data_IF_835933766354
#
_entry.id   IF_835933766354
#
_cell.length_a   1.000
_cell.length_b   1.000
_cell.length_c   1.000
_cell.angle_alpha   90.00
_cell.angle_beta   90.00
_cell.angle_gamma   90.00
#
_symmetry.space_group_name_H-M   'P 1'
#
loop_
_entity.id
_entity.type
_entity.pdbx_description
1 polymer ?
#
# COMPACT_ATOMS: atom_id res chain seq x y z
N UNK A 1 9.80 -31.78 -30.73
CA UNK A 1 8.53 -31.32 -29.45
C UNK A 1 8.39 -29.68 -30.31
N UNK A 2 6.73 -30.18 -31.27
CA UNK A 2 6.09 -29.19 -32.31
C UNK A 2 4.76 -28.16 -31.72
N UNK A 3 4.62 -27.34 -31.30
CA UNK A 3 3.66 -26.71 -30.95
C UNK A 3 2.62 -26.27 -31.66
N UNK A 4 1.64 -26.14 -30.87
CA UNK A 4 0.80 -24.86 -31.09
C UNK A 4 -0.43 -25.25 -31.60
N UNK A 5 -1.57 -25.34 -30.86
CA UNK A 5 -2.97 -24.95 -31.85
C UNK A 5 -3.56 -23.69 -30.78
N UNK A 6 -3.56 -22.65 -31.44
CA UNK A 6 -4.13 -21.36 -30.29
C UNK A 6 -5.54 -21.52 -30.73
N UNK A 7 -7.00 -22.15 -29.79
CA UNK A 7 -7.98 -22.05 -29.81
C UNK A 7 -8.45 -20.24 -30.14
N UNK A 8 -8.78 -19.60 -31.48
CA UNK A 8 -9.34 -17.98 -31.07
C UNK A 8 -10.91 -18.23 -30.51
N UNK A 9 -11.00 -17.83 -29.51
CA UNK A 9 -12.74 -17.38 -28.88
C UNK A 9 -12.90 -16.15 -29.73
N UNK A 10 -13.87 -16.81 -30.49
CA UNK A 10 -14.65 -15.73 -31.23
C UNK A 10 -15.74 -14.90 -30.19
N UNK A 11 -15.96 -14.09 -30.12
CA UNK A 11 -16.83 -13.07 -29.21
C UNK A 11 -17.93 -12.80 -29.85
N UNK A 12 -19.17 -12.70 -29.81
CA UNK A 12 -20.39 -13.18 -31.06
C UNK A 12 -20.25 -11.42 -31.32
N UNK A 13 -20.86 -11.00 -32.31
CA UNK A 13 -20.65 -9.78 -33.12
C UNK A 13 -22.00 -9.27 -32.44
N UNK A 14 -22.41 -8.33 -31.58
CA UNK A 14 -23.42 -7.64 -31.73
C UNK A 14 -23.41 -6.75 -32.73
N UNK A 15 -24.88 -5.92 -33.08
CA UNK A 15 -25.38 -5.19 -34.12
C UNK A 15 -24.34 -3.84 -33.66
N UNK A 16 -23.71 -2.94 -34.18
CA UNK A 16 -23.47 -1.17 -33.48
C UNK A 16 -24.47 -0.69 -33.63
N UNK A 17 -24.67 -0.22 -32.16
CA UNK A 17 -25.99 0.81 -31.54
C UNK A 17 -25.80 1.83 -32.24
N UNK A 18 -26.86 2.11 -33.30
CA UNK A 18 -27.10 3.23 -34.25
C UNK A 18 -27.14 4.66 -33.25
N UNK A 19 -25.80 5.64 -33.05
CA UNK A 19 -26.31 6.71 -31.89
C UNK A 19 -26.68 7.89 -33.11
N UNK A 20 -27.95 7.87 -32.83
CA UNK A 20 -28.44 9.07 -33.13
C UNK A 20 -28.08 10.47 -32.53
N UNK A 21 -27.42 11.63 -33.82
CA UNK A 21 -26.35 12.41 -33.54
C UNK A 21 -27.78 13.52 -32.80
N UNK A 22 -28.13 13.50 -31.84
CA UNK A 22 -29.01 14.57 -31.37
C UNK A 22 -27.82 15.70 -31.64
N UNK A 23 -28.28 16.72 -31.92
CA UNK A 23 -28.11 18.41 -32.81
C UNK A 23 -27.10 19.10 -31.85
N UNK A 24 -25.14 19.06 -32.21
CA UNK A 24 -24.30 19.08 -31.24
C UNK A 24 -24.19 20.84 -31.55
N UNK A 25 -25.39 21.67 -31.39
CA UNK A 25 -25.51 23.05 -31.58
C UNK A 25 -25.90 24.07 -29.96
N UNK A 26 -24.94 23.95 -29.37
CA UNK A 26 -25.10 24.96 -28.23
C UNK A 26 -25.64 24.40 -26.97
N UNK A 27 -25.02 23.41 -26.42
CA UNK A 27 -25.45 22.80 -24.78
C UNK A 27 -23.64 22.23 -24.42
N UNK A 28 -23.13 23.56 -24.45
CA UNK A 28 -21.88 23.11 -23.22
C UNK A 28 -22.23 22.62 -22.24
N UNK A 29 -21.47 21.23 -22.33
CA UNK A 29 -21.65 20.42 -21.34
C UNK A 29 -21.33 20.98 -19.92
N UNK A 30 -22.12 21.56 -18.86
CA UNK A 30 -22.01 22.44 -18.00
C UNK A 30 -22.20 21.64 -16.47
N UNK A 31 -20.15 21.03 -15.87
CA UNK A 31 -20.35 20.61 -14.61
C UNK A 31 -21.49 21.15 -13.91
N UNK A 32 -22.02 20.91 -12.91
CA UNK A 32 -22.88 22.01 -12.07
C UNK A 32 -21.80 21.89 -11.20
N UNK A 33 -21.91 22.94 -10.45
CA UNK A 33 -21.21 23.57 -9.24
C UNK A 33 -21.99 22.72 -7.82
N UNK A 34 -21.18 22.59 -7.15
CA UNK A 34 -21.80 21.79 -6.01
C UNK A 34 -21.02 23.56 -5.37
N UNK A 35 -21.90 23.67 -3.90
CA UNK A 35 -21.73 24.29 -3.28
C UNK A 35 -20.72 23.90 -2.28
N UNK A 36 -19.60 24.34 -2.09
CA UNK A 36 -18.33 24.18 -0.98
C UNK A 36 -19.41 23.64 0.31
N UNK A 37 -18.53 22.39 0.67
CA UNK A 37 -18.64 22.04 2.43
C UNK A 37 -18.32 22.90 3.06
N UNK A 38 -18.82 22.30 4.34
CA UNK A 38 -18.48 23.16 5.60
C UNK A 38 -17.33 22.37 6.09
N UNK A 39 -15.69 22.31 5.75
CA UNK A 39 -15.04 21.46 6.18
C UNK A 39 -15.07 21.82 7.65
N UNK A 40 -15.61 21.19 8.52
CA UNK A 40 -15.22 21.05 10.24
C UNK A 40 -14.96 19.97 10.46
N UNK A 41 -13.14 19.97 10.76
CA UNK A 41 -12.78 18.70 11.38
C UNK A 41 -13.51 18.27 12.16
N UNK A 42 -14.52 16.78 12.68
CA UNK A 42 -14.56 16.12 14.00
C UNK A 42 -13.56 16.19 15.01
N UNK A 43 -13.78 16.74 15.64
CA UNK A 43 -12.63 16.19 17.17
C UNK A 43 -12.24 14.81 17.10
N UNK A 44 -10.99 14.96 17.70
CA UNK A 44 -9.77 13.89 17.34
C UNK A 44 -10.75 13.02 18.29
N UNK A 45 -10.56 11.64 17.91
CA UNK A 45 -10.87 10.73 18.56
C UNK A 45 -10.38 9.85 19.91
N UNK A 46 -10.80 10.17 20.84
CA UNK A 46 -10.46 10.02 22.05
C UNK A 46 -10.11 8.24 22.41
N UNK A 47 -8.77 8.09 22.65
CA UNK A 47 -7.75 6.38 23.24
C UNK A 47 -8.61 6.53 24.29
N UNK A 48 -9.30 5.38 24.67
CA UNK A 48 -9.29 4.73 26.01
C UNK A 48 -8.55 5.17 27.04
N UNK A 49 -8.77 5.77 28.19
CA UNK A 49 -7.74 6.15 29.11
C UNK A 49 -7.01 4.34 29.88
N UNK A 50 -5.40 4.10 29.61
CA UNK A 50 -5.42 3.11 30.46
C UNK A 50 -5.52 2.49 31.79
N UNK A 51 -5.52 1.35 32.12
CA UNK A 51 -6.11 0.99 33.23
C UNK A 51 -4.89 1.40 34.18
N UNK A 52 -4.99 1.58 35.08
CA UNK A 52 -4.07 1.77 36.79
C UNK A 52 -3.21 0.50 36.52
N UNK A 53 -2.01 1.11 36.52
CA UNK A 53 -1.21 -0.28 36.08
C UNK A 53 -1.18 -0.33 37.92
N UNK A 54 -1.17 -1.49 38.49
CA UNK A 54 -0.93 -1.95 39.56
C UNK A 54 0.69 -2.05 39.86
N UNK A 55 1.25 -1.54 40.17
CA UNK A 55 2.86 -1.69 40.13
C UNK A 55 2.84 -3.31 40.93
N UNK A 56 3.80 -3.96 39.78
CA UNK A 56 4.01 -5.54 39.99
C UNK A 56 5.32 -5.04 41.58
N UNK A 57 5.00 -6.05 42.47
CA UNK A 57 5.60 -5.64 43.75
C UNK A 57 7.38 -6.09 43.31
N UNK A 58 7.72 -6.65 42.30
CA UNK A 58 8.87 -6.70 41.52
C UNK A 58 8.79 -5.93 39.94
N UNK A 59 10.30 -5.31 39.54
CA UNK A 59 10.24 -5.16 38.36
C UNK A 59 10.15 -6.64 37.87
N UNK A 60 9.57 -6.20 36.10
CA UNK A 60 10.13 -7.55 35.37
C UNK A 60 11.36 -7.82 35.14
N UNK A 61 11.90 -9.37 35.57
CA UNK A 61 13.52 -9.46 35.03
C UNK A 61 13.99 -8.86 34.07
N UNK A 62 14.65 -7.88 34.05
CA UNK A 62 15.73 -6.65 32.93
C UNK A 62 16.32 -8.18 32.65
N UNK A 63 16.36 -9.45 31.97
CA UNK A 63 16.85 -9.79 31.45
C UNK A 63 17.38 -9.64 30.16
N UNK A 64 18.29 -8.98 30.09
CA UNK A 64 19.20 -8.96 28.87
C UNK A 64 19.52 -10.12 28.49
N UNK A 65 19.56 -10.66 27.00
CA UNK A 65 19.61 -11.85 26.82
C UNK A 65 21.60 -11.70 26.51
N UNK A 66 22.58 -12.33 26.55
CA UNK A 66 23.99 -12.48 26.74
C UNK A 66 24.29 -12.69 25.19
N UNK A 67 24.46 -11.21 24.88
CA UNK A 67 24.81 -11.05 23.76
C UNK A 67 26.80 -10.70 23.47
N UNK A 68 27.17 -11.99 22.40
CA UNK A 68 28.49 -11.88 22.22
C UNK A 68 29.19 -10.58 21.88
N UNK A 69 30.86 -10.48 23.11
CA UNK A 69 31.33 -9.27 22.67
C UNK A 69 32.03 -9.20 21.23
N UNK A 70 32.11 -10.00 20.64
CA UNK A 70 32.83 -10.17 19.15
C UNK A 70 31.46 -10.26 18.15
N UNK A 71 30.70 -9.31 17.99
CA UNK A 71 29.96 -9.98 16.65
C UNK A 71 29.65 -10.31 15.27
N UNK A 72 31.82 -9.82 14.74
CA UNK A 72 31.90 -10.38 13.49
C UNK A 72 31.94 -11.92 13.41
N UNK A 73 32.05 -12.41 15.20
CA UNK A 73 32.32 -13.82 14.75
C UNK A 73 30.66 -14.80 15.00
N UNK A 74 29.75 -13.57 14.80
CA UNK A 74 28.41 -14.58 14.57
C UNK A 74 28.08 -14.41 12.76
N UNK A 75 28.63 -13.71 11.91
CA UNK A 75 28.67 -13.38 10.66
C UNK A 75 29.71 -14.26 9.90
N UNK A 76 28.58 -15.11 9.19
CA UNK A 76 29.49 -15.69 7.69
C UNK A 76 30.35 -14.55 6.87
N UNK A 77 31.32 -14.66 6.82
CA UNK A 77 32.12 -13.97 5.97
C UNK A 77 31.76 -13.87 4.91
N UNK A 78 31.30 -12.85 3.58
CA UNK A 78 30.70 -12.82 2.41
C UNK A 78 31.77 -12.42 1.24
N UNK A 79 32.03 -12.98 0.21
CA UNK A 79 33.14 -12.70 -0.94
C UNK A 79 32.27 -11.23 -1.26
N UNK A 80 33.25 -10.13 -1.45
CA UNK A 80 32.55 -8.92 -1.77
C UNK A 80 31.97 -8.49 -3.37
N UNK A 81 30.90 -9.01 -3.46
CA UNK A 81 29.85 -8.69 -4.50
C UNK A 81 29.84 -7.40 -5.62
N UNK A 82 30.61 -6.23 -4.59
CA UNK A 82 31.25 -5.18 -5.57
C UNK A 82 32.75 -4.76 -5.21
N UNK A 83 33.18 -4.12 -6.20
CA UNK A 83 34.88 -3.55 -5.80
C UNK A 83 34.49 -2.74 -4.62
N UNK A 84 34.83 -2.91 -3.23
CA UNK A 84 34.89 -1.49 -2.39
C UNK A 84 36.29 -0.34 -2.35
N UNK A 85 36.27 0.66 -2.56
CA UNK A 85 37.46 1.44 -2.56
C UNK A 85 37.70 1.74 -1.52
N UNK A 86 38.88 1.69 -1.14
CA UNK A 86 39.58 1.88 0.22
C UNK A 86 39.80 3.21 0.01
N UNK A 87 39.86 4.16 1.13
CA UNK A 87 40.37 5.61 1.15
C UNK A 87 40.85 5.35 2.38
#
# INVERSE_FOLDING_TARGET
>A
MGSEVAVVGELPQLPPLEMTAVDAEHEECVTPRSEEPVLVCPPAPRKPRPKKRTSPESPPPREFFPVPRDLASVFLPLPPTKRIRVV
#
